data_IF_309588183386
#
_entry.id   IF_309588183386
#
_cell.length_a   1.000
_cell.length_b   1.000
_cell.length_c   1.000
_cell.angle_alpha   90.00
_cell.angle_beta   90.00
_cell.angle_gamma   90.00
#
_symmetry.space_group_name_H-M   'P 1'
#
loop_
_entity.id
_entity.type
_entity.pdbx_description
1 polymer ?
#
# COMPACT_ATOMS: atom_id res chain seq x y z
N UNK A 1 -1.16 -8.46 12.45
CA UNK A 1 -0.86 -7.78 11.03
C UNK A 1 0.46 -6.80 11.75
N UNK A 2 1.39 -7.14 11.05
CA UNK A 2 3.17 -6.66 10.86
C UNK A 2 3.12 -5.21 10.40
N UNK A 3 3.14 -4.20 10.30
CA UNK A 3 3.31 -2.94 10.01
C UNK A 3 5.20 -2.84 9.64
N UNK A 4 5.31 -2.96 8.46
CA UNK A 4 6.35 -2.53 7.27
C UNK A 4 6.61 -1.34 7.28
N UNK A 5 7.69 -1.11 7.47
CA UNK A 5 8.81 0.16 7.37
C UNK A 5 9.39 -0.08 5.92
N UNK A 6 8.76 1.17 4.56
CA UNK A 6 9.14 0.87 3.37
C UNK A 6 10.29 2.49 3.10
N UNK A 7 11.80 2.34 3.25
CA UNK A 7 12.54 2.89 2.94
C UNK A 7 12.61 3.55 0.86
N UNK A 8 12.99 4.34 0.95
CA UNK A 8 13.25 5.07 -0.49
C UNK A 8 13.64 3.95 -1.54
N UNK A 9 12.60 3.24 -2.43
CA UNK A 9 13.11 1.97 -3.90
C UNK A 9 12.36 1.06 -2.57
N UNK A 10 12.06 0.67 -1.69
CA UNK A 10 11.61 -0.41 -1.07
C UNK A 10 10.20 -1.11 -1.39
N UNK A 11 10.20 -2.49 -1.78
CA UNK A 11 8.67 -2.90 -1.96
C UNK A 11 8.18 -4.01 -0.69
N UNK A 12 6.93 -3.92 -1.07
CA UNK A 12 6.10 -5.33 -0.01
C UNK A 12 5.06 -5.59 -0.25
N UNK A 13 4.75 -6.67 -1.13
CA UNK A 13 3.31 -7.82 -1.38
C UNK A 13 2.80 -8.24 -0.23
N UNK A 14 1.73 -7.76 -0.41
CA UNK A 14 0.45 -7.91 0.23
C UNK A 14 -0.34 -9.12 -0.52
N UNK A 15 -0.81 -10.45 0.13
CA UNK A 15 -2.15 -10.76 -0.58
C UNK A 15 -3.30 -10.12 0.21
N UNK A 16 -4.36 -10.35 -1.03
CA UNK A 16 -5.53 -9.89 -0.53
C UNK A 16 -6.96 -10.89 -0.48
N UNK A 17 -8.05 -10.88 0.72
CA UNK A 17 -8.53 -11.71 0.96
C UNK A 17 -9.65 -11.74 -0.25
N UNK A 18 -10.02 -13.23 -0.24
CA UNK A 18 -11.19 -13.88 -1.37
C UNK A 18 -12.16 -12.79 -1.90
N UNK A 19 -12.97 -13.30 -2.73
CA UNK A 19 -13.91 -12.69 -3.17
C UNK A 19 -15.32 -12.88 -2.00
N UNK A 20 -16.05 -11.77 -1.79
CA UNK A 20 -17.03 -11.44 -0.80
C UNK A 20 -16.22 -11.15 0.73
N UNK A 21 -15.03 -10.60 0.90
CA UNK A 21 -14.47 -10.15 2.12
C UNK A 21 -13.75 -8.55 1.74
N UNK A 22 -13.70 -7.88 2.87
CA UNK A 22 -13.27 -6.60 2.50
C UNK A 22 -11.62 -6.78 2.66
N UNK A 23 -10.80 -6.12 1.90
CA UNK A 23 -9.40 -6.09 2.31
C UNK A 23 -8.57 -4.58 2.30
N UNK A 24 -7.99 -4.21 3.62
CA UNK A 24 -7.68 -2.45 3.25
C UNK A 24 -6.22 -2.59 3.56
N UNK A 25 -5.63 -1.48 2.90
CA UNK A 25 -4.19 -1.19 2.79
C UNK A 25 -4.46 0.13 3.44
N UNK A 26 -3.22 -0.04 4.52
CA UNK A 26 -3.30 1.03 5.19
C UNK A 26 -1.42 2.22 5.12
N UNK A 27 -1.39 3.10 5.30
CA UNK A 27 -0.42 3.68 5.02
C UNK A 27 -0.02 4.99 6.14
N UNK A 28 0.96 5.17 6.28
CA UNK A 28 1.38 6.61 7.86
C UNK A 28 2.67 6.84 7.02
N UNK A 29 2.95 8.18 7.36
CA UNK A 29 4.57 8.73 7.03
C UNK A 29 4.82 9.10 8.48
N UNK A 30 5.75 9.42 8.76
CA UNK A 30 6.23 9.97 9.64
C UNK A 30 6.97 11.48 8.97
N UNK A 31 7.27 11.62 7.56
CA UNK A 31 7.95 12.84 7.37
C UNK A 31 7.47 13.40 6.05
N UNK A 32 7.87 14.25 5.77
CA UNK A 32 7.04 14.70 4.13
C UNK A 32 8.03 13.88 3.07
N UNK A 33 7.35 14.28 1.46
CA UNK A 33 7.57 13.97 0.57
C UNK A 33 7.90 12.56 0.62
N UNK A 34 6.96 11.94 0.90
CA UNK A 34 6.62 10.18 0.77
C UNK A 34 5.36 9.85 -0.31
N UNK A 35 6.11 9.09 -0.71
CA UNK A 35 4.81 8.90 -2.33
C UNK A 35 4.77 7.43 -1.97
N UNK A 36 3.59 6.87 -2.12
CA UNK A 36 3.08 5.38 -1.93
C UNK A 36 2.54 4.87 -3.52
N UNK A 37 2.62 3.84 -4.03
CA UNK A 37 3.04 3.41 -4.95
C UNK A 37 2.18 1.73 -4.65
N UNK A 38 1.01 1.26 -5.54
CA UNK A 38 0.57 0.15 -5.03
C UNK A 38 0.26 -0.33 -6.74
N UNK A 39 0.64 -1.70 -6.99
CA UNK A 39 0.33 -2.50 -8.11
C UNK A 39 -0.65 -3.44 -7.67
N UNK A 40 -1.78 -3.66 -8.31
CA UNK A 40 -2.56 -4.98 -7.90
C UNK A 40 -2.31 -5.90 -9.29
N UNK A 41 -1.80 -7.15 -9.18
CA UNK A 41 -1.33 -7.98 -10.15
C UNK A 41 -2.45 -8.81 -10.61
N UNK A 42 -3.37 -7.88 -11.44
CA UNK A 42 -4.46 -8.57 -12.04
C UNK A 42 -4.01 -8.15 -13.25
N UNK A 43 -3.67 -9.19 -14.57
CA UNK A 43 -4.22 -8.20 -15.72
C UNK A 43 -4.37 -6.90 -15.88
N UNK A 44 -4.03 -5.71 -16.18
CA UNK A 44 -3.98 -4.88 -17.03
C UNK A 44 -4.76 -3.44 -16.13
N UNK A 45 -4.57 -4.02 -14.54
CA UNK A 45 -4.39 -2.69 -13.51
C UNK A 45 -3.75 -1.61 -13.74
N UNK A 46 -3.95 -0.56 -14.15
CA UNK A 46 -2.72 0.89 -13.61
C UNK A 46 -2.45 0.71 -11.77
N UNK A 47 -1.26 1.58 -12.24
CA UNK A 47 -0.55 1.60 -10.79
C UNK A 47 -1.42 2.85 -9.99
N UNK A 48 -1.41 2.31 -8.84
CA UNK A 48 -2.20 3.82 -7.70
C UNK A 48 -1.34 4.68 -7.01
N UNK A 49 -1.30 5.57 -7.34
CA UNK A 49 0.05 6.67 -6.72
C UNK A 49 -1.01 7.46 -5.90
N UNK A 50 -0.37 7.33 -4.83
CA UNK A 50 -1.15 8.88 -3.38
C UNK A 50 -0.02 9.44 -2.29
N UNK A 51 0.60 10.69 -2.13
CA UNK A 51 1.23 11.32 -1.70
C UNK A 51 0.53 11.13 -0.03
N UNK A 52 1.83 10.98 0.80
CA UNK A 52 1.10 10.83 2.01
C UNK A 52 1.86 12.41 2.38
N UNK A 53 1.06 12.55 3.81
CA UNK A 53 1.42 13.54 4.04
C UNK A 53 1.87 13.35 5.68
N UNK A 54 3.03 13.66 6.74
CA UNK A 54 3.26 13.63 7.28
C UNK A 54 2.46 13.16 8.96
N UNK A 55 2.21 12.40 9.19
CA UNK A 55 1.53 12.33 10.62
C UNK A 55 0.19 12.09 10.37
N UNK A 56 -0.62 11.60 8.94
CA UNK A 56 -1.55 11.65 8.26
C UNK A 56 -1.31 9.60 8.56
N UNK A 57 -2.05 8.73 8.50
CA UNK A 57 -2.96 7.84 8.55
C UNK A 57 -3.91 7.35 7.64
N UNK A 58 -3.46 7.03 6.14
CA UNK A 58 -4.50 6.68 5.30
C UNK A 58 -4.84 5.69 4.95
N UNK A 59 -5.75 5.10 4.47
CA UNK A 59 -7.09 4.00 4.72
C UNK A 59 -7.25 3.90 3.49
N UNK A 60 -6.86 2.53 2.48
CA UNK A 60 -7.33 2.27 1.14
C UNK A 60 -8.02 1.13 1.23
N UNK A 61 -9.31 1.28 0.13
CA UNK A 61 -10.08 -0.12 -0.12
C UNK A 61 -9.30 -0.73 -1.15
N UNK A 62 -8.87 -2.04 -1.14
CA UNK A 62 -8.56 -2.71 -2.17
C UNK A 62 -9.25 -3.90 -2.22
N UNK A 63 -10.46 -4.35 -1.89
CA UNK A 63 -11.53 -5.24 -2.48
C UNK A 63 -11.71 -5.50 -3.70
N UNK A 64 -11.54 -4.56 -4.71
CA UNK A 64 -11.28 -5.03 -6.31
C UNK A 64 -10.15 -5.63 -6.94
N UNK A 65 -8.80 -5.82 -5.47
CA UNK A 65 -8.11 -6.75 -6.21
C UNK A 65 -8.56 -8.91 -5.54
N UNK A 66 -9.85 -8.50 -5.17
CA UNK A 66 -10.10 -9.85 -4.09
C UNK A 66 -8.83 -10.79 -5.12
N UNK A 67 -8.42 -12.10 -3.61
CA UNK A 67 -7.31 -13.06 -4.35
C UNK A 67 -6.71 -12.52 -5.28
N UNK A 68 -6.06 -11.65 -5.28
CA UNK A 68 -4.89 -10.94 -5.93
C UNK A 68 -3.74 -10.51 -5.12
N UNK A 69 -2.70 -10.25 -5.52
CA UNK A 69 -1.40 -10.15 -4.88
C UNK A 69 -1.49 -8.41 -5.40
N UNK A 70 -0.60 -7.91 -4.06
CA UNK A 70 -0.81 -6.52 -3.77
C UNK A 70 0.34 -6.05 -3.81
N UNK A 71 1.16 -5.27 -4.14
CA UNK A 71 2.60 -4.67 -4.54
C UNK A 71 2.60 -3.41 -3.52
N UNK A 72 3.31 -2.94 -2.93
CA UNK A 72 3.27 -1.40 -2.64
C UNK A 72 5.12 -1.14 -2.61
N UNK A 73 5.00 0.13 -3.14
CA UNK A 73 6.53 0.27 -3.76
C UNK A 73 7.02 1.93 -2.97
N UNK A 74 7.78 2.29 -2.41
CA UNK A 74 8.01 3.57 -1.69
C UNK A 74 9.04 4.41 -3.16
N UNK A 75 8.04 5.16 -3.85
CA UNK A 75 9.40 5.77 -5.03
C UNK A 75 9.27 7.21 -4.56
N UNK A 76 9.10 7.69 -3.71
CA UNK A 76 9.49 9.13 -2.48
C UNK A 76 10.92 8.97 -1.77
N UNK A 77 11.30 10.29 -1.20
CA UNK A 77 12.28 10.38 -0.67
C UNK A 77 12.59 10.34 0.80
N UNK A 78 11.14 9.73 1.28
CA UNK A 78 11.12 9.94 2.73
C UNK A 78 10.37 8.11 3.15
N UNK A 79 10.28 8.24 4.55
CA UNK A 79 10.05 6.39 4.40
C UNK A 79 8.69 6.51 5.41
N UNK A 80 8.27 5.83 4.72
CA UNK A 80 6.58 5.37 5.42
C UNK A 80 6.31 3.92 5.39
N UNK A 81 5.03 3.44 6.53
CA UNK A 81 5.26 1.96 6.93
C UNK A 81 3.68 2.37 6.24
N UNK A 82 3.74 0.78 5.70
CA UNK A 82 2.49 0.26 5.17
C UNK A 82 1.77 -1.39 5.66
N UNK A 83 0.88 -1.41 5.60
CA UNK A 83 0.11 -2.64 6.04
C UNK A 83 -0.92 -3.14 5.34
N UNK A 84 -1.08 -4.18 5.90
CA UNK A 84 -2.96 -4.83 5.17
C UNK A 84 -3.41 -4.96 6.26
N UNK A 85 -4.64 -5.11 6.82
CA UNK A 85 -5.87 -5.52 7.33
C UNK A 85 -5.78 -7.56 7.34
N UNK A 86 -5.00 -8.17 6.27
CA UNK A 86 -5.07 -9.13 6.16
C UNK A 86 -3.45 -9.97 6.45
#
# INVERSE_FOLDING_TARGET
MSKTNLGPGDTKSFWTRPVGMTTYLFFEAQEHDCEAIWHIELCCQKDRTMTLNPNEQKKVDISSAAGALVTVRNEGWASFSCWSDY
#
